data_IF_297549764480
#
_entry.id   IF_297549764480
#
_cell.length_a   1.000
_cell.length_b   1.000
_cell.length_c   1.000
_cell.angle_alpha   90.00
_cell.angle_beta   90.00
_cell.angle_gamma   90.00
#
_symmetry.space_group_name_H-M   'P 1'
#
loop_
_entity.id
_entity.type
_entity.pdbx_description
1 polymer ?
#
# COMPACT_ATOMS: atom_id res chain seq x y z
N UNK A 1 -30.59 -14.89 7.15
CA UNK A 1 -31.41 -13.86 6.64
C UNK A 1 -30.01 -12.58 5.79
N UNK A 2 -30.34 -13.00 4.64
CA UNK A 2 -29.06 -12.69 3.53
C UNK A 2 -30.00 -11.24 3.36
N UNK A 3 -28.80 -10.35 4.02
CA UNK A 3 -29.39 -8.99 3.35
C UNK A 3 -28.86 -8.93 1.92
N UNK A 4 -29.65 -9.07 1.32
CA UNK A 4 -29.84 -8.48 -0.65
C UNK A 4 -30.52 -7.18 -0.69
N UNK A 5 -29.60 -6.54 -0.96
CA UNK A 5 -29.48 -4.91 -1.18
C UNK A 5 -29.84 -5.35 -2.85
N UNK A 6 -31.44 -4.70 -2.90
CA UNK A 6 -32.25 -4.98 -4.32
C UNK A 6 -32.15 -3.45 -5.05
N UNK A 7 -30.72 -3.03 -5.40
CA UNK A 7 -30.43 -2.11 -6.37
C UNK A 7 -30.37 -3.03 -7.89
N UNK A 8 -30.76 -1.88 -8.99
CA UNK A 8 -30.73 -2.89 -10.31
C UNK A 8 -29.43 -2.56 -10.74
N UNK A 9 -28.65 -3.76 -10.96
CA UNK A 9 -27.21 -3.99 -11.30
C UNK A 9 -26.59 -2.78 -12.07
N UNK A 10 -27.27 -1.88 -12.78
CA UNK A 10 -26.69 -1.09 -13.80
C UNK A 10 -26.43 0.48 -12.63
N UNK A 11 -27.40 0.57 -11.24
CA UNK A 11 -27.04 1.51 -10.75
C UNK A 11 -25.81 1.21 -9.57
N UNK A 12 -25.42 0.17 -8.75
CA UNK A 12 -24.25 -0.93 -8.60
C UNK A 12 -23.11 -0.54 -8.94
N UNK A 13 -23.00 -0.59 -10.41
CA UNK A 13 -21.97 -0.63 -11.41
C UNK A 13 -21.86 1.28 -11.53
N UNK A 14 -22.71 2.18 -11.52
CA UNK A 14 -22.63 3.32 -11.65
C UNK A 14 -21.49 4.00 -10.40
N UNK A 15 -22.42 3.45 -9.19
CA UNK A 15 -21.98 3.95 -8.23
C UNK A 15 -20.74 3.54 -7.62
N UNK A 16 -20.08 2.44 -8.18
CA UNK A 16 -18.64 1.71 -8.03
C UNK A 16 -17.57 2.71 -8.80
N UNK A 17 -18.36 3.28 -10.04
CA UNK A 17 -17.17 3.61 -11.08
C UNK A 17 -16.93 5.20 -10.53
N UNK A 18 -18.44 5.47 -10.10
CA UNK A 18 -17.86 7.20 -9.49
C UNK A 18 -17.28 7.05 -7.87
N UNK A 19 -17.81 5.94 -7.24
CA UNK A 19 -16.31 5.98 -5.97
C UNK A 19 -14.91 5.32 -6.48
N UNK A 20 -14.80 4.58 -7.28
CA UNK A 20 -13.72 4.09 -7.80
C UNK A 20 -12.75 5.50 -8.28
N UNK A 21 -13.56 5.83 -8.89
CA UNK A 21 -13.05 6.82 -9.29
C UNK A 21 -12.70 8.27 -9.00
N UNK A 22 -13.40 8.25 -7.60
CA UNK A 22 -13.33 8.86 -6.70
C UNK A 22 -12.20 8.43 -4.91
N UNK A 23 -12.24 7.37 -5.33
CA UNK A 23 -11.66 6.88 -4.14
C UNK A 23 -9.64 7.42 -4.13
N UNK A 24 -9.32 7.33 -5.45
CA UNK A 24 -8.19 8.00 -5.71
C UNK A 24 -7.57 9.25 -5.30
N UNK A 25 -9.02 9.79 -4.92
CA UNK A 25 -8.19 11.34 -4.22
C UNK A 25 -8.97 11.44 -2.98
N UNK A 26 -10.13 10.66 -2.48
CA UNK A 26 -10.69 10.48 -1.27
C UNK A 26 -9.90 9.77 0.06
N UNK A 27 -9.12 8.69 -0.73
CA UNK A 27 -8.28 8.17 0.30
C UNK A 27 -6.88 8.40 0.82
N UNK A 28 -6.10 9.39 0.85
CA UNK A 28 -5.03 9.94 1.05
C UNK A 28 -3.93 8.92 1.76
N UNK A 29 -2.92 8.47 1.94
CA UNK A 29 -1.95 7.34 2.34
C UNK A 29 -1.97 8.20 3.97
N UNK A 30 -1.75 9.43 4.08
CA UNK A 30 -2.38 10.22 6.11
C UNK A 30 -3.54 9.44 6.81
N UNK A 31 -4.28 9.59 5.38
CA UNK A 31 -5.81 8.91 6.16
C UNK A 31 -6.03 7.49 6.04
N UNK A 32 -5.27 7.13 5.64
CA UNK A 32 -5.05 5.72 6.04
C UNK A 32 -4.02 5.35 7.37
N UNK A 33 -3.01 5.98 7.28
CA UNK A 33 -1.85 5.64 8.31
C UNK A 33 -2.87 6.37 9.82
N UNK A 34 -3.91 7.20 10.02
CA UNK A 34 -4.57 7.48 11.16
C UNK A 34 -5.83 7.04 11.52
N UNK A 35 -6.43 6.15 10.73
CA UNK A 35 -7.83 4.91 10.49
C UNK A 35 -7.82 4.81 11.93
N UNK A 36 -8.69 5.10 12.70
CA UNK A 36 -9.01 4.10 13.60
C UNK A 36 -9.71 2.88 13.27
N UNK A 37 -9.25 1.92 13.97
CA UNK A 37 -9.73 0.44 13.76
C UNK A 37 -10.65 -0.02 14.63
N UNK A 38 -11.78 -0.22 13.96
CA UNK A 38 -13.35 -0.20 14.76
C UNK A 38 -13.22 -1.99 15.44
N UNK A 39 -13.20 -2.91 14.51
CA UNK A 39 -12.96 -4.37 14.63
C UNK A 39 -13.07 -4.96 13.46
N UNK A 40 -12.85 -6.14 13.65
CA UNK A 40 -12.33 -7.69 12.53
C UNK A 40 -14.05 -7.61 12.60
N UNK A 41 -14.19 -8.05 11.44
CA UNK A 41 -15.56 -8.54 10.45
C UNK A 41 -15.39 -10.00 10.07
N UNK A 42 -16.01 -11.73 10.59
CA UNK A 42 -15.88 -12.31 9.92
C UNK A 42 -14.57 -13.22 10.06
N UNK A 43 -13.50 -12.99 10.87
CA UNK A 43 -12.24 -12.90 10.92
C UNK A 43 -11.57 -12.84 9.42
N UNK A 44 -12.25 -11.76 8.79
CA UNK A 44 -11.34 -12.19 7.22
C UNK A 44 -11.54 -10.50 6.46
N UNK A 45 -12.37 -9.65 7.67
CA UNK A 45 -12.00 -7.53 7.00
C UNK A 45 -12.06 -7.31 8.46
N UNK A 46 -11.17 -6.03 8.14
CA UNK A 46 -11.14 -5.44 9.15
C UNK A 46 -11.61 -3.98 8.63
N UNK A 47 -12.76 -3.83 9.54
CA UNK A 47 -13.92 -2.37 9.68
C UNK A 47 -13.13 -0.64 10.35
N UNK A 48 -12.87 -0.04 9.66
CA UNK A 48 -11.97 0.97 9.97
C UNK A 48 -12.58 2.59 9.67
N UNK A 49 -12.28 3.13 10.32
CA UNK A 49 -13.11 4.90 10.18
C UNK A 49 -11.72 5.96 9.79
N UNK A 50 -11.29 6.43 8.28
CA UNK A 50 -11.01 7.48 7.80
C UNK A 50 -11.69 8.81 7.89
N UNK A 51 -10.50 9.62 8.34
CA UNK A 51 -10.57 10.71 8.46
C UNK A 51 -10.09 11.60 7.37
N UNK A 52 -11.19 12.03 5.96
CA UNK A 52 -10.97 12.44 4.96
C UNK A 52 -10.37 13.89 5.43
N UNK A 53 -9.35 14.90 5.18
CA UNK A 53 -9.20 15.99 5.35
C UNK A 53 -10.10 17.24 4.38
N UNK A 54 -10.50 18.02 5.12
CA UNK A 54 -11.14 19.23 4.09
C UNK A 54 -10.12 19.63 2.96
N UNK A 55 -10.45 19.14 1.54
CA UNK A 55 -10.37 19.82 0.85
C UNK A 55 -11.28 20.96 0.36
N UNK A 56 -10.67 22.40 0.32
CA UNK A 56 -10.99 23.40 -0.18
C UNK A 56 -12.62 23.91 0.18
N UNK A 57 -12.73 24.23 1.66
CA UNK A 57 -13.86 24.59 2.56
C UNK A 57 -14.88 23.44 2.34
N UNK A 58 -14.60 22.17 2.12
CA UNK A 58 -15.87 21.08 2.72
C UNK A 58 -15.09 20.76 3.97
N UNK A 59 -16.40 20.72 4.90
CA UNK A 59 -16.57 19.86 5.91
C UNK A 59 -15.63 18.72 6.28
N UNK A 60 -14.57 18.31 7.28
CA UNK A 60 -14.40 16.88 7.15
C UNK A 60 -15.39 15.99 7.38
N UNK A 61 -14.85 14.56 6.96
CA UNK A 61 -16.24 13.86 6.64
C UNK A 61 -15.32 12.70 7.28
N UNK A 62 -16.51 11.58 7.27
CA UNK A 62 -15.67 10.37 7.87
C UNK A 62 -15.99 9.53 6.94
N UNK A 63 -14.72 8.28 6.46
CA UNK A 63 -15.46 7.27 5.70
C UNK A 63 -15.43 6.36 6.27
N UNK A 64 -16.30 5.05 6.34
CA UNK A 64 -16.03 4.08 7.06
C UNK A 64 -15.48 3.06 5.49
N UNK A 65 -14.84 2.40 5.98
CA UNK A 65 -14.18 1.00 5.21
C UNK A 65 -14.24 0.23 5.45
N UNK A 66 -14.28 -1.27 5.01
CA UNK A 66 -14.00 -2.34 5.09
C UNK A 66 -12.36 -2.88 3.95
N UNK A 67 -11.48 -3.52 5.08
CA UNK A 67 -10.23 -3.86 4.66
C UNK A 67 -10.49 -5.58 4.27
N UNK A 68 -9.97 -6.14 3.42
CA UNK A 68 -9.90 -7.15 3.07
C UNK A 68 -8.66 -7.59 3.95
N UNK A 69 -8.05 -8.29 5.06
CA UNK A 69 -6.55 -8.44 5.32
C UNK A 69 -5.96 -9.43 4.74
N UNK A 70 -6.51 -10.21 4.08
CA UNK A 70 -5.95 -11.36 3.40
C UNK A 70 -5.16 -10.27 2.54
N UNK A 71 -6.18 -9.95 1.39
CA UNK A 71 -5.27 -8.93 0.21
C UNK A 71 -4.25 -8.17 0.65
N UNK A 72 -4.56 -7.10 1.60
CA UNK A 72 -3.34 -6.16 2.83
C UNK A 72 -2.29 -6.77 3.02
N UNK A 73 -2.71 -8.37 3.52
CA UNK A 73 -1.76 -8.77 3.91
C UNK A 73 -0.14 -9.21 2.99
N UNK A 74 -0.97 -9.83 1.78
CA UNK A 74 -0.28 -9.99 0.50
C UNK A 74 0.00 -8.52 0.05
N UNK A 75 -0.20 -8.15 -0.15
CA UNK A 75 0.65 -6.39 -0.74
C UNK A 75 1.36 -5.92 0.11
N UNK A 76 1.39 -5.81 1.57
CA UNK A 76 2.76 -5.48 2.18
C UNK A 76 3.91 -6.53 2.36
N UNK A 77 3.91 -8.21 1.87
CA UNK A 77 4.51 -8.45 1.42
C UNK A 77 5.21 -8.30 0.19
N UNK A 78 4.68 -8.13 -0.66
CA UNK A 78 5.18 -8.06 -2.46
C UNK A 78 5.72 -6.70 -2.19
N UNK A 79 5.23 -5.90 -1.69
CA UNK A 79 6.01 -4.48 -1.84
C UNK A 79 7.33 -4.65 -0.85
N UNK A 80 7.50 -5.34 0.22
CA UNK A 80 8.54 -5.38 1.06
C UNK A 80 9.71 -6.24 0.63
N UNK A 81 9.28 -7.09 -0.41
CA UNK A 81 9.72 -8.39 -1.54
C UNK A 81 10.68 -7.51 -2.21
N UNK A 82 10.18 -7.12 -3.24
CA UNK A 82 10.52 -5.81 -4.33
C UNK A 82 11.25 -4.62 -3.49
N UNK A 83 10.75 -4.27 -2.68
CA UNK A 83 12.14 -3.14 -2.09
C UNK A 83 12.59 -3.75 -1.33
N UNK A 84 13.67 -4.69 -0.76
CA UNK A 84 14.68 -5.48 -0.73
C UNK A 84 15.56 -6.43 -1.79
N UNK A 85 14.89 -6.45 -3.09
CA UNK A 85 15.28 -6.79 -4.56
C UNK A 85 15.77 -5.73 -5.02
N UNK A 86 15.17 -4.67 -4.80
CA UNK A 86 15.61 -3.21 -5.51
C UNK A 86 16.10 -2.88 -4.85
N UNK A 87 16.92 -2.28 -3.43
CA UNK A 87 17.59 -2.13 -2.31
C UNK A 87 19.27 -2.98 -3.14
N UNK A 88 20.49 -1.40 -3.63
CA UNK A 88 21.16 -1.83 -4.04
C UNK A 88 22.40 -2.42 -2.85
N UNK A 89 23.09 -3.15 -3.50
CA UNK A 89 23.96 -3.64 -2.47
C UNK A 89 25.03 -2.36 -1.37
N UNK A 90 25.11 -2.47 0.02
CA UNK A 90 25.40 -1.31 0.71
C UNK A 90 27.14 -1.91 0.37
N UNK A 91 27.88 -1.17 -0.55
CA UNK A 91 29.20 -1.17 -0.88
C UNK A 91 30.06 -0.69 0.04
N UNK A 92 30.04 -0.82 0.97
CA UNK A 92 31.16 -0.73 2.05
C UNK A 92 32.48 -0.35 1.98
N UNK A 93 32.68 0.72 0.94
CA UNK A 93 34.09 1.07 0.78
C UNK A 93 35.33 1.00 2.02
N UNK A 94 35.21 0.33 2.47
CA UNK A 94 36.47 -0.47 3.72
C UNK A 94 37.57 -0.13 2.41
N UNK A 95 38.55 0.56 2.25
CA UNK A 95 39.83 0.86 1.62
C UNK A 95 40.44 -0.37 2.33
N UNK A 96 40.50 -1.64 1.22
CA UNK A 96 41.49 -2.93 1.58
C UNK A 96 42.76 -2.04 0.49
N UNK A 97 43.16 -1.51 0.81
CA UNK A 97 44.99 -1.40 0.74
C UNK A 97 45.10 -2.85 0.39
N UNK A 98 44.72 -3.47 -0.61
CA UNK A 98 45.38 -4.83 -1.93
C UNK A 98 45.97 -4.30 -2.56
N UNK A 99 47.86 -3.94 -1.89
CA UNK A 99 48.96 -3.61 -3.30
C UNK A 99 48.97 -4.95 -4.18
N UNK A 100 48.01 -5.02 -5.13
CA UNK A 100 48.24 -6.45 -6.26
C UNK A 100 49.62 -6.10 -6.88
N UNK A 101 50.81 -6.85 -6.72
CA UNK A 101 52.03 -6.53 -7.30
C UNK A 101 51.93 -7.83 -8.58
N UNK A 102 51.69 -7.06 -9.73
CA UNK A 102 51.76 -7.74 -11.24
C UNK A 102 53.34 -7.64 -11.97
N UNK A 103 54.20 -8.60 -11.94
CA UNK A 103 55.55 -8.34 -12.67
C UNK A 103 55.55 -9.38 -13.92
N UNK A 104 56.05 -8.48 -15.15
CA UNK A 104 55.65 -9.12 -16.06
C UNK A 104 56.81 -10.32 -16.62
N UNK A 105 56.04 -11.51 -17.06
CA UNK A 105 56.70 -12.69 -17.76
C UNK A 105 57.53 -12.32 -18.98
N UNK A 106 58.52 -11.79 -18.71
CA UNK A 106 59.65 -11.47 -20.07
C UNK A 106 60.12 -13.03 -20.32
N UNK A 107 59.64 -13.91 -21.46
CA UNK A 107 60.54 -14.97 -22.11
C UNK A 107 61.40 -14.75 -22.97
N UNK A 108 62.36 -15.04 -23.31
CA UNK A 108 63.33 -15.53 -24.57
C UNK A 108 62.92 -16.04 -25.37
#
# INVERSE_FOLDING_TARGET
>A
MDVIITAPPVEIEKAFKETSSGLHGRISKDALRDAVVISQVDKKFILANLQTRSAFGKEPSVILVVIDQHAADERIRIETLLSDFLTPPIISTTRASTSVSTSLLTNL
#
